data_IF_239973274470
#
_entry.id   IF_239973274470
#
_cell.length_a   1.000
_cell.length_b   1.000
_cell.length_c   1.000
_cell.angle_alpha   90.00
_cell.angle_beta   90.00
_cell.angle_gamma   90.00
#
_symmetry.space_group_name_H-M   'P 1'
#
loop_
_entity.id
_entity.type
_entity.pdbx_description
1 polymer ?
#
# COMPACT_ATOMS: atom_id res chain seq x y z
N UNK A 1 2.61 -3.77 22.55
CA UNK A 1 2.17 -5.22 21.94
C UNK A 1 3.05 -4.90 20.19
N UNK A 2 3.05 -4.07 19.56
CA UNK A 2 4.27 -4.06 18.50
C UNK A 2 5.53 -3.87 19.09
N UNK A 3 5.66 -2.65 19.41
CA UNK A 3 7.15 -1.90 20.31
C UNK A 3 7.25 -3.42 20.81
N UNK A 4 6.82 -4.03 22.09
CA UNK A 4 7.27 -5.27 22.45
C UNK A 4 7.52 -6.37 21.93
N UNK A 5 7.09 -6.71 20.72
CA UNK A 5 7.40 -8.10 20.02
C UNK A 5 8.55 -8.00 18.81
N UNK A 6 8.69 -6.70 18.33
CA UNK A 6 9.95 -6.03 17.68
C UNK A 6 10.90 -5.40 18.38
N UNK A 7 10.67 -4.96 19.33
CA UNK A 7 11.73 -4.09 20.07
C UNK A 7 12.19 -2.86 19.38
N UNK A 8 11.16 -1.82 18.69
CA UNK A 8 11.48 -0.86 17.84
C UNK A 8 10.21 0.10 17.83
N UNK A 9 10.09 1.44 17.35
CA UNK A 9 8.79 1.91 17.29
C UNK A 9 7.84 1.64 16.43
N UNK A 10 6.54 2.03 16.75
CA UNK A 10 5.68 1.65 15.49
C UNK A 10 5.97 2.90 14.36
N UNK A 11 6.79 4.01 14.72
CA UNK A 11 6.83 5.10 14.02
C UNK A 11 8.05 4.80 13.09
N UNK A 12 8.97 3.94 13.16
CA UNK A 12 9.81 3.30 12.27
C UNK A 12 9.33 2.03 11.77
N UNK A 13 7.97 1.82 11.93
CA UNK A 13 7.74 0.98 10.90
C UNK A 13 7.24 1.26 10.19
N UNK A 14 7.22 0.97 8.25
CA UNK A 14 6.40 1.25 7.12
C UNK A 14 5.84 0.09 6.70
N UNK A 15 4.80 0.55 5.81
CA UNK A 15 4.49 -0.98 5.28
C UNK A 15 4.68 -1.18 3.74
N UNK A 16 4.71 0.04 3.27
CA UNK A 16 5.32 0.41 1.85
C UNK A 16 6.48 1.20 1.81
N UNK A 17 7.52 0.60 0.95
CA UNK A 17 7.86 -0.68 0.44
C UNK A 17 7.66 -1.62 1.62
N UNK A 18 7.52 -2.77 1.56
CA UNK A 18 7.57 -3.79 2.56
C UNK A 18 9.22 -3.88 3.70
N UNK A 19 8.41 -3.42 4.40
CA UNK A 19 9.63 -3.26 5.76
C UNK A 19 10.52 -4.62 5.68
N UNK A 20 11.91 -5.07 5.90
CA UNK A 20 13.06 -5.49 5.57
C UNK A 20 12.20 -6.53 7.11
N UNK A 21 11.59 -5.82 7.92
CA UNK A 21 11.53 -7.25 9.11
C UNK A 21 10.42 -8.29 8.65
N UNK A 22 9.45 -7.64 8.04
CA UNK A 22 8.62 -8.58 7.37
C UNK A 22 8.81 -9.41 6.11
N UNK A 23 9.72 -8.84 5.92
CA UNK A 23 10.64 -10.33 4.33
C UNK A 23 11.60 -11.17 5.28
N UNK A 24 11.82 -11.23 6.40
CA UNK A 24 12.12 -12.35 7.02
C UNK A 24 10.99 -13.55 7.79
N UNK A 25 10.47 -14.48 7.36
CA UNK A 25 9.55 -15.50 7.75
C UNK A 25 9.12 -15.09 9.23
N UNK A 26 9.93 -15.51 10.34
CA UNK A 26 10.13 -14.93 11.69
C UNK A 26 9.30 -13.88 12.03
N UNK A 27 9.67 -12.77 11.55
CA UNK A 27 9.15 -11.38 11.42
C UNK A 27 7.42 -11.12 10.71
N UNK A 28 7.73 -12.02 9.36
CA UNK A 28 6.63 -11.44 9.02
C UNK A 28 5.34 -13.04 10.12
N UNK A 29 5.41 -13.97 10.80
CA UNK A 29 4.29 -14.58 11.54
C UNK A 29 4.38 -13.69 12.29
N UNK A 30 5.56 -12.94 13.11
CA UNK A 30 5.00 -12.11 14.42
C UNK A 30 4.01 -11.40 13.99
N UNK A 31 3.95 -10.23 12.65
CA UNK A 31 3.62 -8.97 12.59
C UNK A 31 1.62 -9.66 11.85
N UNK A 32 2.22 -10.95 11.37
CA UNK A 32 0.74 -11.62 11.20
C UNK A 32 -0.06 -11.74 12.57
N UNK A 33 0.62 -12.05 13.56
CA UNK A 33 -0.18 -12.66 14.75
C UNK A 33 -0.72 -11.48 15.46
N UNK A 34 0.49 -10.14 15.14
CA UNK A 34 -0.39 -8.87 15.73
C UNK A 34 -1.18 -8.06 14.99
N UNK A 35 -1.05 -8.81 13.79
CA UNK A 35 -2.44 -8.32 13.17
C UNK A 35 -3.82 -8.93 13.16
N UNK A 36 -3.68 -9.89 13.30
CA UNK A 36 -5.03 -10.71 14.10
C UNK A 36 -5.59 -9.96 14.86
N UNK A 37 -4.73 -9.93 16.06
CA UNK A 37 -5.10 -9.69 17.21
C UNK A 37 -5.71 -8.22 17.26
N UNK A 38 -5.20 -7.35 16.51
CA UNK A 38 -5.56 -6.05 16.30
C UNK A 38 -7.11 -6.27 15.56
N UNK A 39 -7.43 -7.60 14.34
CA UNK A 39 -8.54 -7.15 13.70
C UNK A 39 -9.61 -7.95 14.66
N UNK A 40 -9.32 -8.90 15.47
CA UNK A 40 -10.19 -9.48 16.88
C UNK A 40 -10.43 -8.47 17.87
N UNK A 41 -10.20 -7.28 18.12
CA UNK A 41 -10.03 -6.22 18.59
C UNK A 41 -11.28 -5.03 18.19
N UNK A 42 -10.62 -4.98 16.59
CA UNK A 42 -11.97 -4.54 16.18
C UNK A 42 -13.50 -4.85 15.95
N UNK A 43 -13.27 -5.92 15.60
CA UNK A 43 -14.63 -7.12 15.77
C UNK A 43 -14.90 -7.21 17.40
N UNK A 44 -14.65 -7.49 17.98
CA UNK A 44 -15.12 -7.94 19.11
C UNK A 44 -15.20 -6.22 20.04
N UNK A 45 -14.36 -5.32 20.38
CA UNK A 45 -14.74 -3.85 21.07
C UNK A 45 -15.32 -2.95 20.14
N UNK A 46 -15.16 -3.06 18.81
CA UNK A 46 -15.88 -2.02 18.08
C UNK A 46 -17.02 -2.40 17.30
N UNK A 47 -17.41 -3.63 17.42
CA UNK A 47 -18.40 -4.29 16.90
C UNK A 47 -18.02 -4.48 15.60
N UNK A 48 -17.10 -3.93 14.88
CA UNK A 48 -16.99 -3.89 13.31
C UNK A 48 -16.78 -5.28 12.72
N UNK A 49 -17.77 -6.12 12.30
CA UNK A 49 -17.51 -7.34 11.73
C UNK A 49 -17.22 -7.44 10.28
N UNK A 50 -16.52 -5.86 9.48
CA UNK A 50 -15.99 -6.14 8.27
C UNK A 50 -14.79 -5.89 8.38
N UNK A 51 -13.93 -5.36 9.54
CA UNK A 51 -12.61 -5.19 9.32
C UNK A 51 -11.92 -6.41 9.23
N UNK A 52 -12.53 -7.62 9.28
CA UNK A 52 -11.70 -9.13 8.39
C UNK A 52 -11.64 -8.96 7.01
N UNK A 53 -12.47 -8.32 6.73
CA UNK A 53 -12.90 -7.76 5.05
C UNK A 53 -12.23 -6.97 4.22
N UNK A 54 -12.17 -5.60 4.87
CA UNK A 54 -11.43 -5.11 4.37
C UNK A 54 -10.20 -4.55 4.17
N UNK A 55 -9.87 -3.97 3.28
CA UNK A 55 -8.42 -3.77 3.01
C UNK A 55 -7.66 -3.29 3.72
N UNK A 56 -6.69 -3.97 4.29
CA UNK A 56 -5.63 -2.95 5.15
C UNK A 56 -4.00 -3.70 4.84
N UNK A 57 -3.10 -3.17 4.81
CA UNK A 57 -1.63 -3.20 4.37
C UNK A 57 -1.72 -5.04 5.46
N UNK A 58 -2.25 -5.00 6.16
CA UNK A 58 -1.87 -6.22 7.57
C UNK A 58 -3.00 -7.12 6.63
N UNK A 59 -4.28 -7.05 6.89
CA UNK A 59 -4.94 -8.10 6.14
C UNK A 59 -4.66 -8.42 4.50
N UNK A 60 -4.37 -7.68 3.76
CA UNK A 60 -3.50 -7.92 2.52
C UNK A 60 -2.82 -9.03 2.69
N UNK A 61 -1.47 -8.82 3.45
CA UNK A 61 -0.32 -9.69 4.01
C UNK A 61 -0.88 -10.81 4.67
N UNK A 62 -1.35 -10.78 5.22
CA UNK A 62 -1.62 -12.23 6.75
C UNK A 62 -2.45 -12.78 6.10
N UNK A 63 -3.64 -12.27 5.56
CA UNK A 63 -4.87 -13.11 5.16
C UNK A 63 -5.05 -13.34 3.80
N UNK A 64 -5.09 -12.29 2.44
CA UNK A 64 -5.63 -12.29 1.31
C UNK A 64 -4.64 -12.67 0.70
N UNK A 65 -3.37 -12.83 1.12
CA UNK A 65 -2.20 -12.76 0.06
C UNK A 65 -1.33 -13.62 0.75
N UNK A 66 -1.16 -14.11 1.79
CA UNK A 66 -0.66 -15.08 2.66
C UNK A 66 0.40 -15.33 1.84
N UNK A 67 -0.33 -16.63 1.03
CA UNK A 67 0.33 -17.87 0.89
C UNK A 67 1.58 -17.21 -0.72
N UNK A 68 1.06 -16.31 -1.40
CA UNK A 68 2.11 -15.45 -2.37
C UNK A 68 2.92 -14.65 -1.82
N UNK A 69 2.86 -14.09 -0.44
CA UNK A 69 3.63 -13.47 -0.12
C UNK A 69 4.67 -14.30 0.53
N UNK A 70 4.05 -15.36 1.15
CA UNK A 70 5.30 -16.38 1.41
C UNK A 70 6.12 -16.79 0.60
N UNK A 71 5.86 -17.04 -0.88
CA UNK A 71 6.33 -17.90 -1.91
C UNK A 71 7.33 -16.68 -2.11
N UNK A 72 6.68 -15.39 -2.49
CA UNK A 72 7.72 -14.37 -3.17
C UNK A 72 8.67 -13.49 -2.24
N UNK A 73 8.53 -13.95 -0.75
CA UNK A 73 9.33 -12.87 0.03
C UNK A 73 10.92 -13.64 0.26
N UNK A 74 11.65 -14.27 -0.48
CA UNK A 74 12.99 -14.51 -0.61
C UNK A 74 13.31 -13.58 -1.79
N UNK A 75 12.72 -13.57 -2.98
CA UNK A 75 12.90 -12.67 -3.71
C UNK A 75 12.95 -11.00 -3.45
N UNK A 76 11.78 -10.42 -2.84
CA UNK A 76 11.52 -9.56 -1.72
C UNK A 76 12.97 -9.40 -0.77
N UNK A 77 12.72 -9.96 0.02
CA UNK A 77 14.19 -9.77 0.94
C UNK A 77 15.30 -9.82 -0.22
N UNK A 78 15.60 -10.49 -1.32
CA UNK A 78 17.46 -10.47 -2.00
C UNK A 78 17.33 -8.86 -2.59
N UNK A 79 16.14 -8.34 -2.73
CA UNK A 79 16.13 -7.27 -3.48
C UNK A 79 15.81 -5.94 -2.71
N UNK A 80 15.19 -5.60 -1.65
CA UNK A 80 14.97 -4.92 -0.97
C UNK A 80 15.93 -3.63 -0.82
N UNK A 81 17.54 -4.06 -0.08
CA UNK A 81 18.26 -3.18 -0.09
C UNK A 81 18.23 -2.08 -1.56
N UNK A 82 18.63 -2.81 -2.20
CA UNK A 82 18.63 -2.21 -3.48
C UNK A 82 17.27 -1.54 -3.96
N UNK A 83 16.46 -2.04 -3.60
CA UNK A 83 14.72 -1.08 -3.81
C UNK A 83 14.85 -0.20 -3.24
N UNK A 84 14.76 -0.18 -2.04
CA UNK A 84 15.39 1.15 -0.91
C UNK A 84 16.27 2.10 -1.28
N UNK A 85 17.45 1.82 -1.22
CA UNK A 85 18.65 2.30 -2.07
C UNK A 85 18.37 3.48 -3.32
N UNK A 86 17.72 2.58 -4.41
CA UNK A 86 17.45 3.02 -5.92
C UNK A 86 16.42 4.04 -5.88
N UNK A 87 14.88 3.52 -5.28
CA UNK A 87 14.00 3.50 -5.57
C UNK A 87 12.94 4.22 -4.85
N UNK A 88 13.44 4.47 -3.33
CA UNK A 88 13.11 5.20 -2.89
C UNK A 88 12.98 6.63 -2.55
N UNK A 89 14.16 7.10 -2.59
CA UNK A 89 14.57 8.23 -2.81
C UNK A 89 14.57 9.12 -4.34
N UNK A 90 14.60 8.20 -5.09
CA UNK A 90 14.07 8.47 -6.42
C UNK A 90 12.74 8.74 -6.31
N UNK A 91 12.02 7.90 -6.09
CA UNK A 91 10.55 8.35 -6.05
C UNK A 91 10.10 8.97 -4.96
N UNK A 92 10.22 9.65 -4.14
CA UNK A 92 10.31 10.55 -3.10
C UNK A 92 10.53 12.00 -4.06
N UNK A 93 11.31 12.31 -4.40
CA UNK A 93 12.12 13.31 -5.24
C UNK A 93 11.03 13.79 -6.29
N UNK A 94 10.75 12.38 -7.24
CA UNK A 94 9.97 12.29 -8.64
C UNK A 94 8.34 12.81 -8.36
N UNK A 95 7.62 12.28 -7.12
CA UNK A 95 6.92 12.49 -5.99
C UNK A 95 6.17 13.92 -6.06
N UNK A 96 7.11 14.45 -5.61
CA UNK A 96 7.62 15.81 -4.84
C UNK A 96 7.77 16.99 -6.15
N UNK A 97 8.43 16.55 -7.35
CA UNK A 97 7.98 17.54 -8.55
C UNK A 97 6.21 17.74 -8.89
N UNK A 98 5.76 16.80 -9.19
CA UNK A 98 4.08 16.08 -9.70
C UNK A 98 3.03 17.23 -8.79
N UNK A 99 3.49 17.27 -7.41
CA UNK A 99 2.47 17.67 -6.45
C UNK A 99 2.47 19.19 -6.66
N UNK A 100 1.55 19.87 -6.27
CA UNK A 100 1.53 21.89 -6.12
C UNK A 100 2.34 21.88 -4.67
N UNK A 101 3.20 22.43 -4.36
CA UNK A 101 4.07 22.90 -3.36
C UNK A 101 3.18 23.67 -2.14
N UNK A 102 2.68 22.95 -1.36
CA UNK A 102 1.61 23.30 0.01
C UNK A 102 2.54 22.95 1.17
N UNK A 103 2.00 23.06 2.22
CA UNK A 103 2.40 22.69 3.97
C UNK A 103 2.35 21.04 3.81
N UNK A 104 3.45 20.32 4.15
CA UNK A 104 3.36 19.03 4.51
C UNK A 104 2.73 19.05 5.46
N UNK A 105 1.90 17.38 5.84
CA UNK A 105 1.69 16.99 7.09
C UNK A 105 2.82 17.04 8.28
N UNK A 106 2.24 16.95 9.24
CA UNK A 106 3.26 16.29 10.04
C UNK A 106 3.67 15.31 10.15
N UNK A 107 5.09 14.96 10.37
CA UNK A 107 5.34 13.43 10.15
C UNK A 107 4.16 12.12 11.28
N UNK A 108 4.08 11.45 11.28
CA UNK A 108 3.46 10.63 11.55
C UNK A 108 1.46 10.88 11.62
N UNK A 109 1.34 12.15 10.89
CA UNK A 109 -0.33 12.54 11.39
C UNK A 109 -0.75 11.71 10.00
N UNK A 110 -1.43 10.71 10.47
CA UNK A 110 -2.68 10.06 9.87
C UNK A 110 -4.01 10.03 10.11
N UNK A 111 -4.07 11.15 11.27
CA UNK A 111 -5.78 11.11 11.10
C UNK A 111 -5.90 12.97 10.66
N UNK A 112 -6.90 12.82 9.86
CA UNK A 112 -6.73 15.00 9.48
C UNK A 112 -8.71 14.56 9.66
N UNK A 113 -8.90 16.43 10.21
CA UNK A 113 -9.98 16.78 10.37
C UNK A 113 -10.43 17.16 9.04
N UNK A 114 -11.63 17.50 9.08
CA UNK A 114 -12.30 18.22 7.65
C UNK A 114 -11.60 19.79 7.29
N UNK A 115 -10.94 20.22 7.77
CA UNK A 115 -10.08 21.51 7.56
C UNK A 115 -9.17 21.61 7.11
N UNK A 116 -8.51 19.74 7.26
CA UNK A 116 -7.30 19.53 6.42
C UNK A 116 -7.52 18.63 5.53
N UNK A 117 -8.46 18.47 4.87
CA UNK A 117 -8.94 17.64 3.87
C UNK A 117 -8.10 18.12 2.35
N UNK A 118 -7.69 19.23 2.21
CA UNK A 118 -6.74 19.59 1.19
C UNK A 118 -5.33 18.88 1.55
N UNK A 119 -4.96 18.69 2.52
CA UNK A 119 -3.72 18.33 3.21
C UNK A 119 -3.84 16.98 2.72
N UNK A 120 -4.69 16.49 3.26
CA UNK A 120 -4.97 14.73 3.18
C UNK A 120 -4.71 14.27 1.70
N UNK A 121 -6.05 14.96 0.98
CA UNK A 121 -6.08 14.74 -0.72
C UNK A 121 -4.42 14.68 -1.53
N UNK A 122 -3.28 15.75 -0.95
CA UNK A 122 -2.12 15.77 -1.21
C UNK A 122 -1.17 14.99 -1.03
N UNK A 123 -1.73 14.56 0.13
CA UNK A 123 -0.33 13.45 1.12
C UNK A 123 -0.71 12.30 0.15
N UNK A 124 -2.07 11.80 -0.25
CA UNK A 124 -2.81 11.03 -0.66
C UNK A 124 -2.03 11.10 -2.32
N UNK A 125 -2.26 12.08 -2.90
CA UNK A 125 -1.33 11.74 -4.32
C UNK A 125 -0.58 12.07 -4.37
N UNK A 126 0.73 12.28 -3.50
CA UNK A 126 2.13 12.24 -3.18
C UNK A 126 2.33 10.68 -2.88
N UNK A 127 1.19 9.74 -2.39
CA UNK A 127 1.56 8.67 -1.91
C UNK A 127 1.40 7.55 -3.20
N UNK A 128 0.19 7.71 -3.79
CA UNK A 128 -0.06 7.31 -5.14
C UNK A 128 0.50 7.25 -6.24
N UNK A 129 1.68 8.79 -6.43
CA UNK A 129 2.66 8.52 -7.20
C UNK A 129 4.19 8.13 -7.11
N UNK A 130 4.02 8.24 -5.84
CA UNK A 130 5.23 7.31 -4.99
C UNK A 130 5.05 5.72 -5.02
N UNK A 131 3.57 5.59 -5.14
CA UNK A 131 3.94 3.53 -5.53
C UNK A 131 3.80 3.59 -6.70
N UNK A 132 3.50 3.78 -7.79
CA UNK A 132 3.68 4.05 -9.09
C UNK A 132 5.02 3.95 -9.64
N UNK A 133 5.80 5.58 -9.40
CA UNK A 133 7.03 5.17 -9.49
C UNK A 133 7.83 3.82 -8.77
N UNK A 134 7.23 3.74 -7.90
CA UNK A 134 7.89 2.62 -6.67
C UNK A 134 8.23 1.49 -7.39
N UNK A 135 7.01 0.74 -8.05
CA UNK A 135 6.93 -0.38 -8.76
C UNK A 135 7.35 -0.74 -10.16
N UNK A 136 7.64 0.39 -11.09
CA UNK A 136 8.09 1.02 -11.86
C UNK A 136 9.90 0.68 -11.83
N UNK A 137 10.39 1.46 -10.86
CA UNK A 137 11.69 1.23 -10.51
C UNK A 137 11.95 -0.27 -10.03
N UNK A 138 11.31 -0.83 -9.00
CA UNK A 138 11.53 -1.98 -8.43
C UNK A 138 11.29 -3.32 -9.31
N UNK A 139 10.66 -3.02 -10.84
CA UNK A 139 10.38 -3.74 -11.65
C UNK A 139 11.37 -4.29 -12.28
N UNK A 140 12.88 -3.33 -12.64
CA UNK A 140 13.78 -3.64 -13.09
C UNK A 140 14.81 -4.27 -12.52
N UNK A 141 15.21 -3.71 -11.24
CA UNK A 141 15.71 -4.91 -9.43
C UNK A 141 15.17 -5.89 -9.47
N UNK A 142 14.22 -6.11 -9.41
CA UNK A 142 13.56 -7.74 -9.57
C UNK A 142 13.63 -8.36 -10.17
N UNK A 143 13.53 -8.04 -11.66
CA UNK A 143 13.98 -8.81 -12.82
C UNK A 143 15.47 -9.60 -12.97
N UNK A 144 16.05 -8.54 -12.57
CA UNK A 144 17.48 -8.88 -13.08
C UNK A 144 18.69 -9.32 -11.74
N UNK A 145 17.43 -9.52 -10.19
CA UNK A 145 18.42 -10.19 -9.20
C UNK A 145 17.29 -11.56 -9.25
N UNK A 146 16.22 -11.75 -9.67
CA UNK A 146 15.37 -13.24 -9.05
C UNK A 146 14.85 -14.13 -10.05
N UNK A 147 15.00 -15.16 -10.13
CA UNK A 147 14.73 -16.13 -10.82
C UNK A 147 13.30 -15.49 -11.69
N UNK A 148 13.11 -16.17 -12.92
CA UNK A 148 11.73 -14.92 -13.98
C UNK A 148 10.61 -15.36 -13.75
N UNK A 149 10.32 -16.86 -12.67
CA UNK A 149 9.06 -17.27 -12.09
C UNK A 149 8.54 -16.53 -10.90
N UNK A 150 10.04 -16.31 -9.98
CA UNK A 150 9.61 -15.59 -8.75
C UNK A 150 9.67 -14.03 -8.86
N UNK A 151 10.48 -13.22 -10.06
CA UNK A 151 10.26 -11.92 -10.19
C UNK A 151 9.06 -11.47 -10.73
N UNK A 152 8.58 -12.68 -11.52
CA UNK A 152 6.82 -11.73 -12.09
C UNK A 152 6.21 -12.24 -10.85
N UNK A 153 6.16 -13.14 -10.26
CA UNK A 153 4.91 -13.23 -8.84
C UNK A 153 5.56 -12.16 -8.09
N UNK A 154 6.60 -11.69 -7.71
CA UNK A 154 6.97 -10.69 -6.88
C UNK A 154 6.40 -9.47 -7.42
N UNK A 155 6.34 -9.05 -8.46
CA UNK A 155 5.83 -7.67 -9.59
C UNK A 155 4.46 -8.15 -9.39
N UNK A 156 3.73 -9.08 -9.37
CA UNK A 156 2.47 -9.20 -9.45
C UNK A 156 1.90 -9.46 -7.74
N UNK A 157 2.57 -9.46 -6.60
CA UNK A 157 2.45 -8.99 -5.98
C UNK A 157 2.04 -7.70 -5.33
N UNK A 158 3.34 -7.12 -5.43
CA UNK A 158 3.59 -5.70 -5.51
C UNK A 158 2.63 -4.91 -6.20
N UNK A 159 2.08 -5.33 -7.45
CA UNK A 159 1.15 -4.45 -8.02
C UNK A 159 -0.03 -4.32 -7.69
N UNK A 160 -0.37 -5.85 -7.47
CA UNK A 160 -1.48 -5.86 -6.32
C UNK A 160 -1.96 -5.03 -5.11
N UNK A 161 -0.53 -5.31 -4.14
CA UNK A 161 -0.99 -4.07 -3.17
C UNK A 161 -1.36 -2.83 -3.69
N UNK A 162 -0.71 -1.81 -4.45
CA UNK A 162 -0.52 -0.69 -4.61
C UNK A 162 -1.97 -0.40 -5.59
N UNK A 163 -2.43 -1.20 -6.34
CA UNK A 163 -3.86 -1.34 -6.97
C UNK A 163 -4.88 -1.39 -6.12
N UNK A 164 -4.92 -2.54 -5.26
CA UNK A 164 -6.30 -3.03 -3.77
C UNK A 164 -5.70 -1.78 -3.05
N UNK A 165 -4.44 -0.94 -2.72
CA UNK A 165 -4.56 0.18 -1.76
C UNK A 165 -5.31 1.50 -2.52
N UNK A 166 -5.03 1.64 -3.81
CA UNK A 166 -5.84 2.40 -4.41
C UNK A 166 -7.99 2.53 -4.40
N UNK A 167 -8.22 1.57 -4.70
CA UNK A 167 -9.26 1.17 -4.74
C UNK A 167 -10.07 1.49 -3.75
N UNK A 168 -9.42 0.94 -2.38
CA UNK A 168 -10.45 0.67 -0.98
C UNK A 168 -10.35 2.35 -0.66
N UNK A 169 -8.93 3.02 -1.06
CA UNK A 169 -9.26 4.56 -1.04
C UNK A 169 -10.69 5.43 -2.37
N UNK A 170 -10.54 4.85 -3.45
CA UNK A 170 -11.55 5.39 -4.50
C UNK A 170 -12.87 4.57 -3.65
N UNK A 171 -12.91 3.33 -3.08
CA UNK A 171 -14.13 3.73 -2.76
C UNK A 171 -14.34 4.04 -1.62
N UNK A 172 -13.90 4.67 -1.06
CA UNK A 172 -14.40 5.81 0.16
C UNK A 172 -14.52 7.01 -0.35
N UNK A 173 -13.81 7.13 -1.08
CA UNK A 173 -14.39 8.71 -2.31
C UNK A 173 -15.90 8.32 -2.82
N UNK A 174 -15.89 7.45 -3.05
CA UNK A 174 -17.37 6.74 -4.30
C UNK A 174 -18.64 7.21 -3.03
N UNK A 175 -18.22 6.40 -1.55
CA UNK A 175 -19.26 5.84 -1.21
C UNK A 175 -19.48 7.20 0.18
N UNK A 176 -18.78 8.06 0.12
CA UNK A 176 -18.90 9.75 0.48
C UNK A 176 -19.03 10.61 -0.29
N UNK A 177 -19.28 10.36 -1.30
CA UNK A 177 -19.87 11.43 -2.76
C UNK A 177 -19.09 12.47 -2.71
N UNK A 178 -17.57 12.45 -2.68
CA UNK A 178 -16.67 13.59 -2.56
C UNK A 178 -15.28 12.98 -4.15
N UNK A 179 -15.73 12.03 -5.23
CA UNK A 179 -15.14 11.40 -6.05
C UNK A 179 -14.37 12.86 -6.84
N UNK A 180 -15.40 13.75 -6.75
CA UNK A 180 -14.64 15.40 -7.56
C UNK A 180 -13.03 15.80 -7.16
N UNK A 181 -13.12 15.15 -5.72
CA UNK A 181 -11.95 15.63 -5.25
C UNK A 181 -10.82 14.11 -5.05
N UNK A 182 -10.69 13.37 -5.67
CA UNK A 182 -10.54 12.20 -5.57
C UNK A 182 -9.03 12.30 -6.74
N UNK A 183 -7.67 12.00 -5.77
CA UNK A 183 -6.43 12.36 -6.30
C UNK A 183 -6.43 11.67 -7.94
N UNK A 184 -6.18 12.59 -8.97
CA UNK A 184 -5.83 11.85 -10.39
C UNK A 184 -4.39 10.77 -10.28
N UNK A 185 -3.35 10.80 -9.49
CA UNK A 185 -2.64 9.67 -9.33
C UNK A 185 -2.91 8.03 -9.24
N UNK A 186 -3.95 7.77 -7.49
CA UNK A 186 -4.27 7.02 -7.12
C UNK A 186 -5.36 6.56 -8.45
N UNK A 187 -6.72 7.67 -9.03
CA UNK A 187 -7.52 7.23 -9.88
C UNK A 187 -7.24 6.48 -10.86
N UNK A 188 -5.76 6.62 -11.58
CA UNK A 188 -4.55 5.68 -12.61
C UNK A 188 -4.34 4.49 -11.97
N UNK A 189 -4.01 4.09 -10.30
CA UNK A 189 -3.45 3.21 -10.27
C UNK A 189 -5.26 2.09 -10.07
N UNK A 190 -6.18 2.65 -9.58
CA UNK A 190 -7.59 1.85 -9.03
C UNK A 190 -7.92 1.69 -10.41
N UNK A 191 -7.76 2.04 -11.26
CA UNK A 191 -8.53 1.61 -12.77
C UNK A 191 -7.46 1.02 -13.99
N UNK A 192 -6.02 0.51 -13.11
CA UNK A 192 -5.15 0.04 -13.79
C UNK A 192 -5.62 -1.47 -13.55
N UNK A 193 -6.14 -2.44 -12.71
CA UNK A 193 -6.79 -3.62 -12.35
C UNK A 193 -8.51 -3.68 -12.87
N UNK A 194 -8.21 -2.64 -13.71
CA UNK A 194 -9.90 -2.97 -13.97
C UNK A 194 -10.07 -3.54 -15.74
N UNK A 195 -10.38 -4.36 -16.25
CA UNK A 195 -10.34 -4.86 -17.56
C UNK A 195 -11.25 -3.99 -17.93
N UNK A 196 -10.90 -3.39 -19.03
CA UNK A 196 -11.75 -2.30 -20.00
C UNK A 196 -12.92 -2.99 -20.75
N UNK A 197 -13.16 -3.80 -20.76
CA UNK A 197 -14.13 -4.89 -20.82
C UNK A 197 -15.36 -4.99 -19.74
N UNK A 198 -14.74 -4.73 -18.73
CA UNK A 198 -16.04 -5.07 -17.59
C UNK A 198 -17.18 -3.98 -18.02
N UNK A 199 -18.16 -4.33 -18.05
CA UNK A 199 -19.54 -3.69 -18.49
C UNK A 199 -20.10 -2.61 -17.21
N UNK A 200 -19.05 -3.29 -15.52
CA UNK A 200 -19.55 -2.06 -14.62
C UNK A 200 -18.79 -0.89 -15.01
N UNK A 201 -18.09 -0.95 -15.90
CA UNK A 201 -16.90 0.00 -15.48
C UNK A 201 -17.00 1.30 -16.68
N UNK A 202 -17.04 0.46 -17.48
CA UNK A 202 -18.60 1.29 -18.74
C UNK A 202 -19.34 2.59 -17.91
N UNK A 203 -20.12 1.75 -17.08
CA UNK A 203 -20.90 2.70 -16.55
C UNK A 203 -20.34 3.82 -15.74
N UNK A 204 -19.36 3.24 -14.61
CA UNK A 204 -18.65 3.93 -13.77
C UNK A 204 -17.75 5.25 -14.76
N UNK A 205 -17.25 4.84 -15.93
CA UNK A 205 -16.27 5.94 -16.55
C UNK A 205 -16.78 6.80 -17.52
N UNK A 206 -18.87 6.66 -17.65
CA UNK A 206 -19.58 7.56 -18.19
C UNK A 206 -20.20 8.35 -17.58
N UNK A 207 -20.12 8.74 -16.34
CA UNK A 207 -20.34 9.63 -15.31
C UNK A 207 -19.38 10.52 -14.80
#
# INVERSE_FOLDING_TARGET
MFHEKFNFSSADFYEFPFHPIILEQNGFFKYCNISQKQTECYVNECLDRSAPKIFSPANFLCKFKREHFMEVMHCLEVTEPLTFLKCDQMCHDESLKLVEQHERAAIGKVVFTNSEKQIYERELDLLCNFQTCFVECSKVIIRESCEWLQAESSLSLIFQYVTWHAIDVHDWYFLSNIMKDFPRSCQRLALLTVDSRDPIVRLINLL
#
